data_IF_323970781423
#
_entry.id   IF_323970781423
#
_cell.length_a   1.000
_cell.length_b   1.000
_cell.length_c   1.000
_cell.angle_alpha   90.00
_cell.angle_beta   90.00
_cell.angle_gamma   90.00
#
_symmetry.space_group_name_H-M   'P 1'
#
loop_
_entity.id
_entity.type
_entity.pdbx_description
1 polymer ?
#
# COMPACT_ATOMS: atom_id res chain seq x y z
N UNK A 1 2.33 -1.65 -21.48
CA UNK A 1 1.95 -2.14 -20.34
C UNK A 1 2.24 -1.32 -19.67
N UNK A 2 1.65 -0.69 -18.16
CA UNK A 2 2.18 0.62 -17.74
C UNK A 2 2.89 -0.20 -16.39
N UNK A 3 4.22 0.59 -15.68
CA UNK A 3 4.99 0.25 -14.68
C UNK A 3 4.79 -0.93 -13.46
N UNK A 4 3.64 -0.58 -13.34
CA UNK A 4 2.76 -1.37 -12.15
C UNK A 4 1.63 -2.46 -12.56
N UNK A 5 2.19 -3.73 -12.29
CA UNK A 5 0.98 -4.77 -12.73
C UNK A 5 0.10 -5.34 -11.32
N UNK A 6 0.52 -4.27 -10.17
CA UNK A 6 -0.23 -4.53 -8.92
C UNK A 6 0.04 -2.99 -8.04
N UNK A 7 -1.13 -2.71 -7.16
CA UNK A 7 -0.61 -1.54 -6.60
C UNK A 7 0.04 -1.67 -5.58
N UNK A 8 1.14 -0.41 -5.38
CA UNK A 8 2.36 -0.34 -4.50
C UNK A 8 1.20 0.24 -2.68
N UNK A 9 1.76 -0.16 -1.78
CA UNK A 9 2.19 -0.11 -0.59
C UNK A 9 3.33 1.02 0.23
N UNK A 10 3.66 1.85 -0.02
CA UNK A 10 5.19 2.77 0.29
C UNK A 10 4.65 2.19 1.56
N UNK A 11 5.81 1.99 2.48
CA UNK A 11 5.82 1.47 3.77
C UNK A 11 7.40 1.94 4.34
N UNK A 12 7.75 2.44 5.30
CA UNK A 12 9.26 2.63 5.90
C UNK A 12 9.76 1.44 6.33
N UNK A 13 10.95 1.11 6.16
CA UNK A 13 12.06 -0.02 5.89
C UNK A 13 11.90 -0.56 7.18
N UNK A 14 11.57 -0.12 8.29
CA UNK A 14 11.34 -1.09 9.71
C UNK A 14 10.25 -1.34 10.33
N UNK A 15 9.10 -0.65 9.76
CA UNK A 15 7.77 -1.84 9.99
C UNK A 15 7.93 -3.10 8.81
N UNK A 16 8.51 -2.92 7.03
CA UNK A 16 8.32 -3.83 6.90
C UNK A 16 9.56 -4.96 7.60
N UNK A 17 10.42 -4.91 8.39
CA UNK A 17 10.99 -5.50 9.09
C UNK A 17 10.13 -6.14 10.36
N UNK A 18 9.54 -5.44 11.00
CA UNK A 18 8.56 -5.36 11.81
C UNK A 18 7.59 -6.57 11.46
N UNK A 19 7.10 -6.61 10.67
CA UNK A 19 6.01 -7.34 9.87
C UNK A 19 6.46 -8.79 8.60
N UNK A 20 7.99 -8.80 8.80
CA UNK A 20 8.78 -9.64 8.19
C UNK A 20 7.87 -9.78 6.27
N UNK A 21 7.82 -8.77 5.85
CA UNK A 21 7.60 -8.19 4.33
C UNK A 21 9.06 -7.81 3.60
N UNK A 22 9.21 -8.31 2.61
CA UNK A 22 10.24 -7.72 1.93
C UNK A 22 9.54 -7.08 0.26
N UNK A 23 10.41 -5.85 -0.34
CA UNK A 23 9.89 -5.16 -1.79
C UNK A 23 9.13 -6.60 -2.63
N UNK A 24 8.29 -5.83 -3.38
CA UNK A 24 7.45 -6.59 -3.74
C UNK A 24 6.48 -8.16 -3.34
N UNK A 25 6.56 -8.17 -2.05
CA UNK A 25 5.87 -9.03 -1.34
C UNK A 25 4.35 -8.87 -1.39
N UNK A 26 3.46 -9.69 -1.30
CA UNK A 26 1.72 -8.99 -1.39
C UNK A 26 1.07 -9.16 -0.22
N UNK A 27 1.17 -8.54 -0.03
CA UNK A 27 0.32 -8.09 1.70
C UNK A 27 -1.47 -7.68 1.43
N UNK A 28 -2.03 -8.21 2.48
CA UNK A 28 -3.20 -7.74 2.68
C UNK A 28 -3.61 -7.00 3.16
N UNK A 29 -4.29 -5.80 3.46
CA UNK A 29 -4.71 -4.49 3.90
C UNK A 29 -5.93 -4.55 4.60
N UNK A 30 -6.28 -4.69 6.05
CA UNK A 30 -7.38 -5.25 6.34
C UNK A 30 -8.21 -4.57 7.57
N UNK A 31 -9.31 -4.30 7.43
CA UNK A 31 -9.75 -3.30 8.97
C UNK A 31 -10.89 -4.02 8.95
N UNK A 32 -12.23 -3.32 9.64
CA UNK A 32 -13.67 -3.94 9.77
C UNK A 32 -14.31 -3.44 8.67
N UNK A 33 -14.14 -2.26 7.80
CA UNK A 33 -14.79 -1.98 6.72
C UNK A 33 -14.17 -3.45 5.31
N UNK A 34 -13.78 -3.94 5.39
CA UNK A 34 -13.10 -5.05 4.10
C UNK A 34 -11.46 -5.31 4.25
N UNK A 35 -10.98 -5.64 3.15
CA UNK A 35 -10.13 -5.91 2.77
C UNK A 35 -9.45 -5.67 1.20
N UNK A 36 -8.44 -5.72 1.10
CA UNK A 36 -7.88 -5.69 -0.66
C UNK A 36 -6.51 -6.29 0.00
N UNK A 37 -5.54 -5.80 -1.35
CA UNK A 37 -4.15 -6.21 -1.48
C UNK A 37 -3.21 -5.51 -1.73
N UNK A 38 -2.10 -5.08 -1.86
CA UNK A 38 -1.25 -4.06 -2.44
C UNK A 38 0.35 -4.96 -2.37
N UNK A 39 1.40 -4.86 -3.42
CA UNK A 39 2.77 -4.98 -3.05
C UNK A 39 3.24 -3.63 -2.40
N UNK A 40 3.86 -4.38 -1.74
CA UNK A 40 4.84 -3.75 -0.70
C UNK A 40 5.95 -2.91 -1.25
N UNK A 41 6.15 -1.70 -1.20
CA UNK A 41 6.90 -0.86 -1.92
C UNK A 41 8.02 -0.07 -0.52
N UNK A 42 9.41 -0.47 -0.35
CA UNK A 42 10.26 0.39 0.52
C UNK A 42 10.58 1.71 0.19
N UNK A 43 9.42 2.80 0.90
CA UNK A 43 9.74 4.13 1.03
C UNK A 43 10.87 4.84 2.05
N UNK A 44 12.13 5.15 2.24
CA UNK A 44 12.56 5.28 2.92
C UNK A 44 11.95 6.73 3.93
N UNK A 45 11.16 7.67 2.93
CA UNK A 45 10.70 8.89 3.25
C UNK A 45 9.50 8.74 3.74
N UNK A 46 8.93 7.65 4.13
CA UNK A 46 7.56 7.53 4.60
C UNK A 46 7.64 7.60 5.98
N UNK A 47 7.13 7.90 6.99
CA UNK A 47 7.15 7.73 8.38
C UNK A 47 6.64 6.57 8.65
N UNK A 48 7.17 6.10 9.83
CA UNK A 48 6.78 4.50 11.02
C UNK A 48 5.36 4.88 10.71
N UNK A 49 4.90 3.44 10.82
CA UNK A 49 3.46 3.50 10.62
C UNK A 49 2.28 4.67 9.66
N UNK A 50 2.83 4.98 9.19
CA UNK A 50 2.27 5.66 7.69
C UNK A 50 2.30 5.60 6.38
N UNK A 51 1.32 4.58 5.91
CA UNK A 51 1.69 3.43 4.27
C UNK A 51 0.59 4.73 3.87
N UNK A 52 1.08 4.60 2.37
CA UNK A 52 0.38 4.94 1.39
C UNK A 52 0.16 4.01 0.29
N UNK A 53 -1.07 3.64 0.26
CA UNK A 53 -1.62 3.01 -1.27
C UNK A 53 -2.06 3.70 -2.49
N UNK A 54 -2.28 3.03 -3.54
CA UNK A 54 -2.00 3.79 -4.71
C UNK A 54 -3.71 3.61 -5.00
N UNK A 55 -4.35 4.46 -5.06
CA UNK A 55 -6.08 4.56 -5.41
C UNK A 55 -6.34 3.83 -6.53
N UNK A 56 -7.73 3.18 -6.42
CA UNK A 56 -8.45 3.14 -7.28
C UNK A 56 -7.89 2.21 -8.43
N UNK A 57 -7.29 1.26 -8.25
CA UNK A 57 -6.60 0.14 -9.09
C UNK A 57 -6.88 -0.93 -8.93
N UNK A 58 -7.07 -1.49 -10.21
CA UNK A 58 -8.08 -2.60 -10.79
C UNK A 58 -7.67 -4.10 -10.17
N UNK A 59 -6.11 -4.24 -9.50
CA UNK A 59 -5.52 -5.22 -9.08
C UNK A 59 -5.49 -5.32 -7.60
N UNK A 60 -5.94 -3.93 -7.07
CA UNK A 60 -6.04 -3.44 -5.40
C UNK A 60 -6.50 -3.04 -5.20
N UNK A 61 -7.78 -2.90 -4.97
CA UNK A 61 -8.97 -1.69 -4.69
C UNK A 61 -8.96 -1.12 -3.27
N UNK A 62 -7.89 0.02 -2.97
CA UNK A 62 -7.48 0.48 -1.66
C UNK A 62 -8.85 1.11 -1.09
N UNK A 63 -10.42 1.31 -2.12
CA UNK A 63 -11.56 1.79 -1.41
C UNK A 63 -11.95 0.67 -0.09
N UNK A 64 -10.97 -0.43 -0.49
CA UNK A 64 -12.24 -1.84 0.36
C UNK A 64 -11.96 -2.20 1.95
N UNK A 65 -11.09 -1.08 2.28
CA UNK A 65 -10.64 -0.56 3.75
C UNK A 65 -11.19 0.86 4.60
N UNK A 66 -11.89 1.67 3.58
CA UNK A 66 -12.38 2.74 3.54
C UNK A 66 -13.69 2.33 4.34
N UNK A 67 -14.32 2.94 5.37
CA UNK A 67 -15.59 2.91 6.55
C UNK A 67 -16.34 3.74 4.80
N UNK A 68 -17.36 3.57 4.82
CA UNK A 68 -18.45 4.05 3.48
C UNK A 68 -19.17 4.86 4.38
N UNK A 69 -19.33 5.05 5.79
CA UNK A 69 -20.22 5.83 6.33
C UNK A 69 -19.99 7.00 7.12
N UNK A 70 -18.73 7.19 6.92
CA UNK A 70 -16.90 8.32 7.00
C UNK A 70 -17.45 9.08 6.06
N UNK A 71 -18.07 10.18 6.95
CA UNK A 71 -18.25 11.55 5.47
C UNK A 71 -18.95 12.99 6.54
N UNK A 72 -18.79 13.93 6.19
CA UNK A 72 -19.01 15.28 7.27
C UNK A 72 -20.58 15.40 6.63
N UNK A 73 -20.90 16.81 7.41
CA UNK A 73 -22.03 17.24 7.32
C UNK A 73 -22.63 17.79 6.08
N UNK A 74 -21.73 17.43 5.18
CA UNK A 74 -21.92 17.96 3.30
C UNK A 74 -21.92 16.53 2.77
N UNK A 75 -21.95 15.28 3.30
CA UNK A 75 -21.75 14.13 2.90
C UNK A 75 -20.30 13.96 1.71
N UNK A 76 -19.21 14.59 2.26
CA UNK A 76 -18.07 14.75 1.76
C UNK A 76 -17.12 13.51 1.99
N UNK A 77 -17.05 12.71 1.50
CA UNK A 77 -16.25 11.09 2.14
C UNK A 77 -15.11 11.81 2.63
N UNK A 78 -14.39 10.82 3.66
CA UNK A 78 -13.53 11.01 3.90
C UNK A 78 -12.45 9.80 3.68
N UNK A 79 -11.80 10.07 2.96
CA UNK A 79 -10.77 8.87 2.16
C UNK A 79 -9.50 8.46 3.11
N UNK A 80 -9.17 9.76 3.26
CA UNK A 80 -7.39 10.06 4.12
C UNK A 80 -7.88 9.67 5.34
N UNK A 81 -8.22 9.58 6.32
CA UNK A 81 -8.30 9.21 7.86
C UNK A 81 -8.57 7.79 7.68
N UNK A 82 -7.62 6.92 6.95
CA UNK A 82 -8.58 5.29 7.18
C UNK A 82 -6.91 4.81 7.53
N UNK A 83 -7.26 4.09 8.80
CA UNK A 83 -6.21 2.74 9.47
C UNK A 83 -6.64 1.54 9.45
N UNK A 84 -5.71 0.37 9.14
CA UNK A 84 -5.54 -0.78 8.62
C UNK A 84 -4.43 -1.16 8.94
N UNK A 85 -4.88 -2.74 9.57
CA UNK A 85 -3.77 -3.83 9.45
C UNK A 85 -3.54 -4.27 8.37
N UNK A 86 -1.94 -4.89 8.15
CA UNK A 86 -1.08 -5.29 7.34
C UNK A 86 -0.38 -6.59 7.34
N UNK A 87 -1.41 -8.01 6.97
CA UNK A 87 -0.03 -9.14 7.17
C UNK A 87 -0.13 -9.82 5.50
N UNK A 88 1.22 -10.66 5.70
CA UNK A 88 1.70 -11.14 4.49
C UNK A 88 0.81 -11.79 3.58
N UNK A 89 0.37 -12.15 2.67
CA UNK A 89 -0.29 -12.82 1.51
C UNK A 89 0.33 -14.13 0.81
N UNK A 90 2.06 -13.40 0.41
CA UNK A 90 2.57 -14.41 -0.53
C UNK A 90 3.99 -13.84 -0.62
N UNK A 91 4.90 -14.35 -1.20
CA UNK A 91 6.37 -13.78 -0.86
C UNK A 91 6.20 -13.26 -2.57
N UNK A 92 7.03 -12.20 -3.08
CA UNK A 92 6.98 -11.25 -4.31
C UNK A 92 7.00 -12.15 -5.47
N UNK A 93 5.38 -12.26 -5.88
CA UNK A 93 5.29 -12.89 -7.30
C UNK A 93 6.35 -12.46 -8.44
N UNK A 94 6.68 -13.91 -9.34
CA UNK A 94 6.92 -13.17 -10.84
C UNK A 94 6.97 -12.37 -11.13
N UNK A 95 5.71 -12.51 -11.40
CA UNK A 95 4.72 -10.80 -12.16
C UNK A 95 5.98 -9.02 -11.95
N UNK A 96 6.01 -9.77 -10.85
CA UNK A 96 7.10 -7.89 -10.10
C UNK A 96 8.43 -8.21 -10.24
N UNK A 97 8.90 -9.56 -10.32
CA UNK A 97 10.44 -9.60 -10.30
C UNK A 97 11.20 -8.38 -10.90
N UNK A 98 10.77 -7.69 -12.37
CA UNK A 98 11.32 -7.07 -12.76
C UNK A 98 11.77 -5.57 -12.73
N UNK A 99 10.45 -5.08 -11.67
CA UNK A 99 10.02 -3.86 -11.15
C UNK A 99 11.70 -3.31 -10.11
N UNK A 100 11.86 -2.26 -10.61
CA UNK A 100 13.14 -1.23 -9.73
C UNK A 100 11.79 -0.96 -8.54
N UNK A 101 12.66 -1.02 -7.14
CA UNK A 101 11.98 -0.51 -5.94
C UNK A 101 13.05 0.42 -4.92
N UNK A 102 13.87 1.32 -6.06
CA UNK A 102 14.94 2.30 -5.96
C UNK A 102 13.31 3.91 -5.12
N UNK A 103 13.86 4.63 -4.79
CA UNK A 103 13.34 5.81 -4.15
C UNK A 103 12.72 6.34 -5.45
N UNK A 104 11.45 7.36 -5.11
CA UNK A 104 11.01 7.82 -6.62
C UNK A 104 11.47 9.38 -6.43
N UNK A 105 12.42 9.54 -5.54
CA UNK A 105 12.95 10.65 -5.32
C UNK A 105 14.45 10.88 -6.63
N UNK A 106 14.10 12.17 -6.89
CA UNK A 106 15.38 12.23 -7.87
C UNK A 106 17.19 12.66 -7.19
N UNK A 107 17.71 12.36 -7.25
CA UNK A 107 19.09 12.54 -6.56
C UNK A 107 20.19 13.14 -7.85
N UNK A 108 20.86 14.12 -7.43
CA UNK A 108 21.30 15.40 -8.55
C UNK A 108 23.13 14.51 -8.25
N UNK A 109 23.64 14.27 -9.45
CA UNK A 109 25.10 13.61 -9.52
C UNK A 109 25.83 14.64 -8.88
#
# INVERSE_FOLDING_TARGET
>A
MDRWPLPFIEMHPDDMAELDVAEGDLVEVWNDAGSTQAMVYPTPTARPRETFMLFGFPTGVQGSVINGDGVNEFVIPNYKQTWANIRKLSARPASVAHLSFKSKEYRPA
#
